data_IF_134107323448
#
_entry.id   IF_134107323448
#
_cell.length_a   1.000
_cell.length_b   1.000
_cell.length_c   1.000
_cell.angle_alpha   90.00
_cell.angle_beta   90.00
_cell.angle_gamma   90.00
#
_symmetry.space_group_name_H-M   'P 1'
#
loop_
_entity.id
_entity.type
_entity.pdbx_description
1 polymer ?
#
# COMPACT_ATOMS: atom_id res chain seq x y z
N UNK A 1 -28.96 9.78 -8.64
CA UNK A 1 -28.83 8.73 -9.03
C UNK A 1 -27.92 7.47 -7.58
N UNK A 2 -29.06 6.59 -6.99
CA UNK A 2 -28.04 5.68 -6.33
C UNK A 2 -27.11 5.15 -6.48
N UNK A 3 -25.95 4.74 -5.90
CA UNK A 3 -24.80 4.42 -6.70
C UNK A 3 -24.75 3.41 -6.61
N UNK A 4 -24.54 2.29 -7.83
CA UNK A 4 -25.42 1.18 -8.56
C UNK A 4 -24.11 -0.04 -7.11
N UNK A 5 -24.88 -0.26 -6.67
CA UNK A 5 -24.14 -1.15 -5.34
C UNK A 5 -23.43 -2.58 -5.95
N UNK A 6 -23.15 -2.82 -7.46
CA UNK A 6 -22.32 -3.50 -7.66
C UNK A 6 -21.35 -3.32 -8.29
N UNK A 7 -21.05 -2.19 -8.08
CA UNK A 7 -19.46 -1.56 -8.65
C UNK A 7 -18.73 -1.86 -7.01
N UNK A 8 -18.86 -2.17 -5.70
CA UNK A 8 -18.36 -1.96 -4.38
C UNK A 8 -18.17 -3.43 -3.77
N UNK A 9 -17.34 -3.73 -3.07
CA UNK A 9 -17.41 -4.85 -2.31
C UNK A 9 -18.08 -4.86 -1.14
N UNK A 10 -18.83 -5.65 -0.68
CA UNK A 10 -19.77 -5.78 0.11
C UNK A 10 -19.06 -5.62 2.02
N UNK A 11 -18.16 -6.03 2.11
CA UNK A 11 -17.74 -5.55 3.28
C UNK A 11 -17.30 -3.52 3.17
N UNK A 12 -17.49 -3.22 2.14
CA UNK A 12 -17.47 -1.45 1.81
C UNK A 12 -18.70 -0.67 2.31
N UNK A 13 -19.99 -1.11 1.88
CA UNK A 13 -21.02 -1.10 1.82
C UNK A 13 -21.67 -0.61 3.33
N UNK A 14 -21.03 -1.12 4.55
CA UNK A 14 -21.57 -0.63 5.63
C UNK A 14 -20.39 -0.15 6.32
N UNK A 15 -19.97 0.57 7.36
CA UNK A 15 -19.16 1.01 7.90
C UNK A 15 -18.94 0.31 9.15
N UNK A 16 -17.92 0.15 9.63
CA UNK A 16 -17.89 -0.68 11.02
C UNK A 16 -18.15 0.29 11.87
N UNK A 17 -19.04 -0.06 13.28
CA UNK A 17 -19.36 0.91 14.67
C UNK A 17 -18.87 1.56 15.16
N UNK A 18 -17.25 1.16 14.83
CA UNK A 18 -15.99 1.73 16.10
C UNK A 18 -15.87 3.59 15.07
N UNK A 19 -16.12 2.81 13.26
CA UNK A 19 -15.93 4.37 13.02
C UNK A 19 -16.97 5.08 12.98
N UNK A 20 -16.73 5.73 13.90
CA UNK A 20 -18.23 7.08 14.34
C UNK A 20 -17.29 8.78 14.73
N UNK A 21 -18.30 9.00 14.87
CA UNK A 21 -17.59 10.33 15.19
C UNK A 21 -16.70 11.08 16.61
N UNK A 22 -16.81 9.61 17.56
CA UNK A 22 -15.53 9.66 18.66
C UNK A 22 -14.68 9.65 18.39
N UNK A 23 -13.87 8.44 17.12
CA UNK A 23 -13.10 8.43 16.14
C UNK A 23 -12.82 9.35 15.39
N UNK A 24 -13.39 10.00 14.80
CA UNK A 24 -12.80 11.06 14.04
C UNK A 24 -12.64 12.41 14.86
N UNK A 25 -13.05 12.40 15.73
CA UNK A 25 -12.49 13.68 16.90
C UNK A 25 -11.07 13.53 17.29
N UNK A 26 -11.13 11.91 17.41
CA UNK A 26 -9.78 11.70 17.88
C UNK A 26 -8.56 11.45 16.46
N UNK A 27 -9.50 11.49 15.30
CA UNK A 27 -7.82 11.50 14.06
C UNK A 27 -8.05 12.72 13.98
N UNK A 28 -8.87 13.73 14.03
CA UNK A 28 -8.53 15.15 13.81
C UNK A 28 -7.68 15.69 14.78
N UNK A 29 -7.68 15.45 16.25
CA UNK A 29 -7.22 16.23 17.21
C UNK A 29 -5.65 15.32 17.14
N UNK A 30 -5.16 14.15 16.25
CA UNK A 30 -3.86 13.90 15.86
C UNK A 30 -3.11 14.94 15.09
N UNK A 31 -3.55 15.50 14.10
CA UNK A 31 -3.07 16.62 13.26
C UNK A 31 -3.06 17.65 13.29
N UNK A 32 -4.53 18.26 14.45
CA UNK A 32 -4.93 19.43 15.22
C UNK A 32 -4.35 19.85 16.31
N UNK A 33 -2.84 19.46 16.45
CA UNK A 33 -1.90 18.81 17.96
C UNK A 33 -2.10 20.49 18.70
N UNK A 34 -2.38 21.93 17.97
CA UNK A 34 -2.36 23.00 19.12
C UNK A 34 -4.03 23.42 19.09
N UNK A 35 -4.82 22.93 18.89
CA UNK A 35 -5.80 22.91 18.85
C UNK A 35 -6.60 23.49 19.73
N UNK A 36 -7.18 24.32 20.91
CA UNK A 36 -8.13 24.52 21.96
C UNK A 36 -9.76 24.12 21.99
N UNK A 37 -10.33 24.06 21.10
CA UNK A 37 -11.70 23.91 20.36
C UNK A 37 -11.54 23.30 19.30
N UNK A 38 -12.28 21.88 19.40
CA UNK A 38 -12.73 20.86 17.83
C UNK A 38 -14.07 20.74 18.43
N UNK A 39 -14.66 21.18 16.89
CA UNK A 39 -15.90 20.06 17.20
C UNK A 39 -16.74 20.49 15.38
N UNK A 40 -16.45 18.38 15.90
CA UNK A 40 -17.25 17.83 14.19
C UNK A 40 -18.55 18.50 14.04
N UNK A 41 -18.73 18.81 12.65
CA UNK A 41 -20.10 19.51 12.41
C UNK A 41 -20.46 18.10 11.19
N UNK A 42 -20.11 17.17 10.50
CA UNK A 42 -20.33 15.91 9.78
C UNK A 42 -19.48 15.53 9.19
N UNK A 43 -19.71 13.96 8.93
CA UNK A 43 -18.66 13.04 8.52
C UNK A 43 -19.58 12.02 7.37
N UNK A 44 -19.12 12.18 6.20
CA UNK A 44 -19.92 11.63 5.35
C UNK A 44 -18.72 10.27 4.83
N UNK A 45 -19.26 9.06 4.62
CA UNK A 45 -18.70 7.68 4.43
C UNK A 45 -18.92 7.60 3.25
N UNK A 46 -17.86 6.68 2.70
CA UNK A 46 -18.35 6.30 1.04
C UNK A 46 -17.32 5.31 0.46
N UNK A 47 -17.37 4.15 0.01
CA UNK A 47 -16.62 3.29 -0.63
C UNK A 47 -15.34 3.75 -1.25
N UNK A 48 -13.96 3.84 -1.00
CA UNK A 48 -13.02 4.32 -1.39
C UNK A 48 -12.53 4.10 -2.85
N UNK A 49 -12.91 2.54 -3.86
CA UNK A 49 -12.29 2.02 -4.13
C UNK A 49 -13.60 1.27 -4.99
N UNK A 50 -13.26 0.51 -6.22
CA UNK A 50 -14.23 -0.02 -6.74
C UNK A 50 -14.22 -1.39 -6.64
N UNK A 51 -14.66 -2.61 -6.91
CA UNK A 51 -14.34 -3.84 -6.80
C UNK A 51 -13.05 -4.36 -7.93
N UNK A 52 -12.14 -4.95 -6.93
CA UNK A 52 -10.83 -5.71 -7.69
C UNK A 52 -9.70 -4.59 -7.32
N UNK A 53 -10.25 -3.84 -6.85
CA UNK A 53 -9.12 -2.86 -6.31
C UNK A 53 -8.23 -3.18 -4.97
N UNK A 54 -8.97 -3.68 -4.07
CA UNK A 54 -8.09 -4.32 -2.69
C UNK A 54 -8.10 -5.37 -2.80
N UNK A 55 -7.26 -6.16 -2.58
CA UNK A 55 -7.39 -7.79 -1.93
C UNK A 55 -7.07 -7.96 -0.50
N UNK A 56 -6.24 -7.20 0.74
CA UNK A 56 -6.52 -6.98 1.07
C UNK A 56 -6.54 -6.83 2.53
N UNK A 57 -7.57 -5.24 1.96
CA UNK A 57 -7.97 -4.53 3.32
C UNK A 57 -9.13 -4.05 2.78
N UNK A 58 -9.56 -3.45 3.51
CA UNK A 58 -11.08 -2.82 3.24
C UNK A 58 -10.79 -0.47 3.25
N UNK A 59 -11.54 -0.36 2.35
CA UNK A 59 -10.85 1.02 2.02
C UNK A 59 -12.50 1.81 2.02
N UNK A 60 -12.19 2.92 2.84
CA UNK A 60 -13.36 3.76 3.29
C UNK A 60 -12.91 5.88 2.96
N UNK A 61 -13.80 6.23 2.02
CA UNK A 61 -13.15 7.49 1.99
C UNK A 61 -14.17 7.78 2.38
N UNK A 62 -13.64 9.25 3.38
CA UNK A 62 -14.27 9.96 4.29
C UNK A 62 -14.42 11.62 3.77
N UNK A 63 -15.43 12.08 4.11
CA UNK A 63 -15.16 13.94 4.15
C UNK A 63 -16.06 13.96 5.37
N UNK A 64 -15.02 14.71 6.18
CA UNK A 64 -14.73 15.62 7.53
C UNK A 64 -15.18 17.07 7.28
N UNK A 65 -16.52 17.27 7.95
CA UNK A 65 -16.57 18.95 8.31
C UNK A 65 -16.62 19.14 10.07
N UNK A 66 -16.03 20.27 10.03
CA UNK A 66 -15.36 20.13 11.50
C UNK A 66 -14.68 21.85 11.59
N UNK A 67 -15.06 22.23 12.92
CA UNK A 67 -14.47 23.78 13.52
C UNK A 67 -13.56 23.32 14.45
N UNK A 68 -12.42 24.01 14.08
CA UNK A 68 -11.28 24.25 15.09
C UNK A 68 -10.91 25.31 15.20
N UNK A 69 -10.64 26.12 16.43
CA UNK A 69 -10.45 27.37 16.93
C UNK A 69 -11.10 28.32 16.36
N UNK A 70 -12.78 28.49 16.06
CA UNK A 70 -13.71 29.01 15.10
C UNK A 70 -13.58 28.83 13.78
N UNK A 71 -12.77 28.17 13.14
CA UNK A 71 -12.51 28.59 12.03
C UNK A 71 -13.04 26.89 11.24
N UNK A 72 -14.11 27.43 10.21
CA UNK A 72 -15.08 25.68 9.86
C UNK A 72 -13.45 25.26 8.62
N UNK A 73 -13.17 23.96 8.87
CA UNK A 73 -12.73 23.34 8.01
C UNK A 73 -13.17 22.04 7.48
N UNK A 74 -12.51 21.47 6.16
CA UNK A 74 -13.07 20.01 5.59
C UNK A 74 -11.79 19.31 5.16
N UNK A 75 -11.96 18.72 6.11
CA UNK A 75 -10.78 17.06 5.78
C UNK A 75 -10.96 16.01 4.54
N UNK A 76 -10.68 15.51 3.34
CA UNK A 76 -10.57 14.54 2.77
C UNK A 76 -9.96 13.52 3.06
N UNK A 77 -10.63 12.33 3.74
CA UNK A 77 -9.51 11.24 4.00
C UNK A 77 -9.84 9.86 2.79
N UNK A 78 -8.60 9.27 2.86
CA UNK A 78 -8.60 7.89 2.90
C UNK A 78 -8.31 6.90 3.59
N UNK A 79 -9.19 6.03 4.39
CA UNK A 79 -8.78 5.30 5.49
C UNK A 79 -9.29 3.54 4.67
N UNK A 80 -8.02 2.93 5.59
CA UNK A 80 -7.63 1.48 5.00
C UNK A 80 -7.34 0.87 5.97
N UNK A 81 -8.14 -0.22 6.72
CA UNK A 81 -8.40 -0.74 7.57
C UNK A 81 -8.51 -2.36 6.97
N UNK A 82 -7.97 -3.59 8.05
CA UNK A 82 -8.29 -4.40 8.36
C UNK A 82 -9.56 -5.16 7.78
N UNK A 83 -10.53 -6.20 7.10
CA UNK A 83 -11.48 -6.71 7.45
C UNK A 83 -12.16 -7.51 8.59
N UNK A 84 -13.19 -6.72 8.87
CA UNK A 84 -13.97 -7.53 10.83
C UNK A 84 -14.45 -8.48 10.35
N UNK A 85 -14.91 -8.53 9.37
CA UNK A 85 -15.99 -9.94 8.86
C UNK A 85 -14.77 -11.24 8.36
N UNK A 86 -15.59 -12.37 9.12
CA UNK A 86 -14.91 -13.86 9.15
C UNK A 86 -15.15 -14.11 7.48
N UNK A 87 -13.66 -14.39 7.31
CA UNK A 87 -13.31 -15.15 5.69
C UNK A 87 -12.39 -15.60 5.54
N UNK A 88 -12.33 -15.94 4.30
CA UNK A 88 -10.93 -16.15 4.03
C UNK A 88 -9.88 -14.92 3.39
N UNK A 89 -10.38 -14.04 3.59
CA UNK A 89 -9.33 -12.62 3.54
C UNK A 89 -8.48 -12.25 4.96
N UNK A 90 -9.65 -12.19 5.87
CA UNK A 90 -9.57 -12.16 7.56
C UNK A 90 -8.49 -13.92 8.13
N UNK A 91 -8.40 -14.39 7.97
CA UNK A 91 -7.76 -16.10 7.77
C UNK A 91 -6.16 -15.86 7.31
N UNK A 92 -6.52 -15.33 6.34
CA UNK A 92 -4.98 -15.02 5.32
C UNK A 92 -4.24 -14.11 6.05
N UNK A 93 -4.77 -12.57 6.56
CA UNK A 93 -4.03 -11.62 7.11
C UNK A 93 -4.10 -11.44 8.51
N UNK A 94 -4.85 -12.30 9.39
CA UNK A 94 -4.64 -11.85 10.72
C UNK A 94 -3.65 -12.36 11.32
N UNK A 95 -2.18 -13.02 11.65
CA UNK A 95 -0.99 -13.95 11.65
C UNK A 95 -0.01 -12.68 10.83
N UNK A 96 -0.36 -11.89 9.77
CA UNK A 96 0.62 -10.88 8.91
C UNK A 96 1.06 -10.10 9.26
N UNK A 97 2.53 -9.72 9.18
CA UNK A 97 2.93 -8.58 9.67
C UNK A 97 3.18 -7.42 8.73
N UNK A 98 2.08 -7.92 7.16
CA UNK A 98 2.28 -6.88 6.01
C UNK A 98 1.59 -5.60 6.38
N UNK A 99 0.44 -5.36 7.28
CA UNK A 99 -0.13 -4.31 7.59
C UNK A 99 0.74 -3.13 9.13
N UNK A 100 1.41 -3.63 9.82
CA UNK A 100 2.72 -3.06 10.01
C UNK A 100 3.83 -2.59 9.47
N UNK A 101 4.08 -3.70 8.55
CA UNK A 101 5.05 -2.84 7.18
C UNK A 101 4.44 -2.14 7.00
N UNK A 102 3.64 -1.96 6.61
CA UNK A 102 2.77 -1.32 5.61
C UNK A 102 2.75 0.37 6.02
N UNK A 103 2.32 0.46 7.44
CA UNK A 103 2.38 1.73 8.73
C UNK A 103 3.98 1.86 8.46
N UNK A 104 4.70 0.96 8.85
CA UNK A 104 6.44 1.41 9.01
C UNK A 104 6.96 1.90 7.65
N UNK A 105 6.59 1.52 6.29
CA UNK A 105 7.24 2.03 5.16
C UNK A 105 6.38 3.96 5.44
N UNK A 106 5.11 3.72 5.35
CA UNK A 106 4.69 4.86 4.91
C UNK A 106 5.09 6.00 6.93
N UNK A 107 5.34 5.50 7.89
CA UNK A 107 5.84 6.27 8.92
C UNK A 107 7.24 6.73 9.15
N UNK A 108 8.20 5.79 8.58
CA UNK A 108 9.43 5.37 8.85
C UNK A 108 10.10 5.61 7.36
N UNK A 109 10.19 4.55 6.38
CA UNK A 109 11.25 4.47 5.66
C UNK A 109 11.05 5.40 4.64
N UNK A 110 9.88 5.71 3.62
CA UNK A 110 9.33 7.05 2.86
C UNK A 110 9.58 8.02 3.32
N UNK A 111 9.61 8.66 4.49
CA UNK A 111 10.28 9.98 5.03
C UNK A 111 11.73 10.42 5.18
N UNK A 112 12.51 9.09 5.74
CA UNK A 112 13.57 9.22 5.29
C UNK A 112 14.10 9.36 4.18
N UNK A 113 13.50 8.24 2.64
CA UNK A 113 13.54 8.67 1.72
C UNK A 113 13.07 10.03 0.75
N UNK A 114 12.48 10.57 0.95
CA UNK A 114 12.49 11.89 1.17
C UNK A 114 13.09 12.77 1.60
N UNK A 115 13.84 12.59 2.79
CA UNK A 115 14.64 13.50 3.39
C UNK A 115 16.28 13.43 2.65
N UNK A 116 16.48 12.02 2.24
CA UNK A 116 17.78 12.07 1.50
C UNK A 116 17.43 12.63 0.17
N UNK A 117 16.04 12.98 -0.26
CA UNK A 117 16.14 13.58 -1.39
C UNK A 117 16.45 14.77 -1.80
N UNK A 118 15.65 15.68 -0.58
CA UNK A 118 15.61 16.55 -0.07
C UNK A 118 17.24 17.40 0.62
N UNK A 119 17.99 16.67 1.09
CA UNK A 119 19.42 16.90 1.06
C UNK A 119 20.25 17.06 -0.01
N UNK A 120 19.74 16.62 -1.02
CA UNK A 120 20.03 16.88 -2.59
C UNK A 120 19.48 17.86 -3.34
N UNK A 121 18.56 19.01 -2.52
CA UNK A 121 17.79 19.56 -3.31
C UNK A 121 16.32 19.35 -4.51
N UNK A 122 16.55 17.81 -4.13
CA UNK A 122 15.45 17.02 -4.97
C UNK A 122 13.89 17.12 -4.11
N UNK A 123 13.24 17.80 -4.25
CA UNK A 123 11.74 17.49 -3.80
C UNK A 123 10.53 16.65 -3.75
N UNK A 124 10.80 15.84 -4.48
CA UNK A 124 9.93 14.89 -4.70
C UNK A 124 9.30 14.32 -3.70
N UNK A 125 7.99 14.48 -3.83
CA UNK A 125 7.10 13.17 -3.10
C UNK A 125 7.04 11.91 -3.94
N UNK A 126 6.91 11.33 -2.15
CA UNK A 126 6.84 10.02 -3.09
C UNK A 126 5.41 9.47 -2.45
N UNK A 127 4.79 9.76 -1.12
CA UNK A 127 3.66 9.03 -0.93
C UNK A 127 2.38 10.46 -0.49
N UNK A 128 1.51 9.76 -0.50
CA UNK A 128 0.17 10.67 0.41
C UNK A 128 0.67 10.85 1.40
N UNK A 129 0.18 11.92 2.16
CA UNK A 129 0.39 12.63 3.50
C UNK A 129 -0.24 11.56 4.19
N UNK A 130 0.30 10.71 5.47
CA UNK A 130 -0.54 10.45 6.36
C UNK A 130 -1.32 11.28 7.11
N UNK A 131 -2.83 10.98 8.23
CA UNK A 131 -3.27 12.03 9.15
C UNK A 131 -3.15 10.91 10.21
N UNK A 132 -3.28 10.17 10.47
CA UNK A 132 -3.45 8.95 11.56
C UNK A 132 -3.10 7.61 11.57
N UNK A 133 -2.93 6.83 11.69
CA UNK A 133 -2.51 5.33 12.26
C UNK A 133 -2.75 4.58 13.31
N UNK A 134 -2.76 3.37 13.25
CA UNK A 134 -3.00 2.71 14.50
C UNK A 134 -2.47 1.18 14.43
N UNK A 135 -2.16 0.65 15.15
CA UNK A 135 -2.05 -0.82 15.33
C UNK A 135 -3.07 -1.59 16.32
N UNK A 136 -3.59 -0.55 16.98
CA UNK A 136 -4.49 -1.36 18.24
C UNK A 136 -5.41 -0.19 18.41
N UNK A 137 -6.83 -0.49 19.18
CA UNK A 137 -7.24 -1.86 19.11
C UNK A 137 -7.55 -2.02 17.57
N UNK A 138 -7.57 -1.07 16.47
CA UNK A 138 -7.99 -1.64 15.43
C UNK A 138 -6.39 -1.17 14.49
N UNK A 139 -6.25 -2.08 13.17
CA UNK A 139 -5.33 -2.43 12.32
C UNK A 139 -6.01 -1.01 11.53
N UNK A 140 -5.79 0.58 11.20
CA UNK A 140 -6.05 1.58 10.63
C UNK A 140 -4.89 2.45 9.77
N UNK A 141 -4.75 2.74 8.55
CA UNK A 141 -3.87 4.02 8.18
C UNK A 141 -4.82 4.67 7.25
N UNK A 142 -4.90 6.04 7.85
CA UNK A 142 -5.27 7.23 7.43
C UNK A 142 -4.79 8.34 6.46
N UNK A 143 -4.35 8.36 4.95
CA UNK A 143 -4.09 9.39 4.00
C UNK A 143 -5.10 10.43 3.89
N UNK A 144 -4.69 11.87 3.75
CA UNK A 144 -5.08 12.54 2.87
C UNK A 144 -5.78 11.93 1.48
N UNK A 145 -7.16 12.22 1.12
CA UNK A 145 -7.62 12.34 -0.50
C UNK A 145 -7.29 12.91 -1.29
N UNK A 146 -6.13 12.29 -2.22
CA UNK A 146 -5.32 13.27 -2.82
C UNK A 146 -6.26 13.10 -4.55
N UNK A 147 -6.99 12.88 -4.92
CA UNK A 147 -8.13 13.07 -5.89
C UNK A 147 -8.31 14.21 -5.82
N UNK A 148 -8.89 15.10 -5.36
CA UNK A 148 -8.83 16.77 -5.37
C UNK A 148 -7.56 17.59 -5.66
N UNK A 149 -6.50 16.55 -5.97
CA UNK A 149 -4.98 17.28 -6.10
C UNK A 149 -4.82 17.03 -7.52
N UNK A 150 -5.58 16.16 -8.34
CA UNK A 150 -5.95 15.91 -10.07
C UNK A 150 -4.85 14.60 -9.93
N UNK A 151 -5.19 13.75 -9.21
CA UNK A 151 -4.53 12.16 -9.22
C UNK A 151 -5.79 11.19 -9.54
N UNK A 152 -5.66 10.15 -10.70
CA UNK A 152 -6.55 9.41 -11.01
C UNK A 152 -5.88 7.76 -11.01
N UNK A 153 -7.03 7.01 -10.74
CA UNK A 153 -6.57 5.65 -10.95
C UNK A 153 -6.85 5.24 -12.13
N UNK A 154 -5.66 4.59 -12.78
CA UNK A 154 -5.77 4.21 -14.67
C UNK A 154 -6.36 2.71 -14.52
N UNK A 155 -7.24 2.78 -15.41
CA UNK A 155 -8.39 1.78 -16.14
C UNK A 155 -8.59 1.33 -17.03
N UNK A 156 -8.78 2.04 -17.32
CA UNK A 156 -9.56 2.13 -18.87
C UNK A 156 -8.77 2.76 -20.08
N UNK A 157 -7.86 3.12 -19.76
CA UNK A 157 -6.09 3.15 -20.87
C UNK A 157 -4.91 2.86 -20.20
N UNK A 158 -4.60 2.87 -21.61
CA UNK A 158 -2.70 2.17 -21.14
C UNK A 158 -2.16 3.73 -20.47
N UNK A 159 -0.99 3.86 -19.76
CA UNK A 159 -0.33 4.71 -19.76
C UNK A 159 0.17 5.58 -21.32
N UNK A 160 0.45 6.99 -20.90
CA UNK A 160 0.74 7.46 -21.82
C UNK A 160 2.27 8.25 -21.50
N UNK A 161 3.60 8.38 -22.64
CA UNK A 161 4.63 8.50 -22.37
C UNK A 161 5.45 8.94 -21.59
N UNK A 162 4.81 10.46 -20.86
CA UNK A 162 4.57 11.20 -19.54
C UNK A 162 4.55 10.62 -18.27
N UNK A 163 3.66 9.91 -18.20
CA UNK A 163 2.98 9.38 -17.07
C UNK A 163 4.20 7.73 -16.56
N UNK A 164 4.38 7.54 -17.70
CA UNK A 164 5.46 6.36 -17.27
C UNK A 164 6.73 7.09 -17.14
N UNK A 165 7.33 7.89 -17.61
CA UNK A 165 8.11 8.82 -17.36
C UNK A 165 8.57 9.09 -15.76
N UNK A 166 7.38 9.73 -15.68
CA UNK A 166 6.99 9.96 -14.40
C UNK A 166 6.95 8.84 -13.32
N UNK A 167 6.73 7.83 -13.49
CA UNK A 167 6.11 6.70 -12.55
C UNK A 167 7.52 5.85 -12.22
N UNK A 168 8.42 5.91 -13.91
CA UNK A 168 9.82 5.03 -13.62
C UNK A 168 11.08 5.94 -13.14
N UNK A 169 10.74 7.59 -13.03
CA UNK A 169 11.21 8.43 -12.20
C UNK A 169 11.78 8.45 -10.63
N UNK A 170 10.08 7.91 -10.20
CA UNK A 170 10.24 7.80 -8.93
C UNK A 170 10.40 6.35 -8.45
N UNK A 171 10.36 5.41 -9.40
CA UNK A 171 10.80 4.02 -8.88
C UNK A 171 12.42 4.11 -9.32
N UNK A 172 13.01 5.02 -10.15
CA UNK A 172 14.30 4.74 -10.28
C UNK A 172 14.74 5.52 -8.62
N UNK A 173 14.75 6.61 -8.39
CA UNK A 173 14.91 7.01 -6.92
C UNK A 173 14.88 6.14 -5.62
N UNK A 174 13.29 5.71 -5.76
CA UNK A 174 13.40 4.15 -4.47
C UNK A 174 14.57 3.16 -4.70
N UNK A 175 14.97 3.04 -6.10
CA UNK A 175 15.95 2.35 -5.95
C UNK A 175 17.06 2.62 -5.38
N UNK A 176 17.70 3.60 -5.78
CA UNK A 176 18.88 4.59 -5.56
C UNK A 176 19.21 4.62 -4.24
N UNK A 177 17.53 4.85 -3.84
CA UNK A 177 18.15 5.78 -2.22
C UNK A 177 17.83 4.43 -1.32
N UNK A 178 17.27 3.21 -1.86
CA UNK A 178 17.32 2.01 -0.81
C UNK A 178 18.84 1.41 -1.06
N UNK A 179 19.09 1.41 -2.16
CA UNK A 179 20.11 0.82 -2.50
C UNK A 179 21.71 1.40 -1.14
N UNK A 180 21.81 2.79 -1.50
CA UNK A 180 22.42 3.99 -0.64
C UNK A 180 22.06 3.52 0.83
N UNK A 181 20.96 3.22 1.57
CA UNK A 181 20.22 2.92 3.04
C UNK A 181 20.87 2.08 3.29
N UNK A 182 20.65 0.78 2.12
CA UNK A 182 21.65 -0.63 2.36
C UNK A 182 23.07 -1.10 2.31
N UNK A 183 23.72 0.12 2.07
CA UNK A 183 25.13 0.45 1.75
C UNK A 183 25.99 0.78 3.18
N UNK A 184 24.81 2.42 3.52
CA UNK A 184 25.54 3.03 4.34
C UNK A 184 24.90 2.64 6.10
N UNK A 185 23.84 1.74 5.57
CA UNK A 185 22.98 1.63 7.26
C UNK A 185 22.71 -0.13 7.24
N UNK A 186 23.10 -0.90 6.86
CA UNK A 186 23.32 -2.59 6.88
C UNK A 186 22.15 -2.83 7.61
N UNK A 187 21.64 -2.41 8.40
CA UNK A 187 20.37 -2.98 9.54
C UNK A 187 19.14 -2.34 9.48
N UNK A 188 19.13 -1.17 8.52
CA UNK A 188 17.85 -0.59 8.47
C UNK A 188 16.90 -1.43 7.79
N UNK A 189 16.85 -2.20 7.07
CA UNK A 189 16.03 -2.98 6.45
C UNK A 189 16.03 -4.14 6.83
N UNK A 190 16.37 -4.42 7.93
CA UNK A 190 16.25 -5.99 8.82
C UNK A 190 14.94 -6.96 9.15
N UNK A 191 13.84 -5.40 9.72
CA UNK A 191 12.68 -6.11 9.72
C UNK A 191 11.47 -6.36 8.78
N UNK A 192 11.92 -6.01 7.25
CA UNK A 192 11.22 -6.26 5.98
C UNK A 192 11.92 -7.43 5.22
N UNK A 193 12.30 -8.20 5.57
CA UNK A 193 12.88 -9.22 5.27
C UNK A 193 11.51 -10.49 4.93
N UNK A 194 10.23 -10.48 5.45
CA UNK A 194 9.33 -10.95 5.43
C UNK A 194 8.49 -10.40 4.28
N UNK A 195 7.76 -10.44 3.30
CA UNK A 195 7.12 -9.95 2.02
C UNK A 195 5.77 -11.16 1.88
N UNK A 196 4.83 -10.61 0.89
CA UNK A 196 3.92 -11.26 0.23
C UNK A 196 4.14 -12.50 0.00
N UNK A 197 5.14 -13.27 -0.10
CA UNK A 197 5.79 -14.42 -0.82
C UNK A 197 5.89 -15.27 -0.17
N UNK A 198 6.02 -14.55 1.71
CA UNK A 198 6.72 -15.20 2.67
C UNK A 198 5.50 -15.73 3.38
N UNK A 199 4.47 -15.05 2.97
CA UNK A 199 3.30 -15.46 3.80
C UNK A 199 3.06 -16.91 3.90
N UNK A 200 2.35 -17.35 5.01
CA UNK A 200 1.84 -18.90 5.27
C UNK A 200 0.66 -18.72 3.68
N UNK A 201 0.56 -19.95 3.59
CA UNK A 201 -0.83 -20.30 2.39
C UNK A 201 -0.81 -19.30 1.50
N UNK A 202 -0.14 -18.86 1.21
CA UNK A 202 0.10 -17.98 -0.33
C UNK A 202 -0.14 -18.64 -1.08
N UNK A 203 0.00 -19.98 -1.31
CA UNK A 203 0.06 -21.42 -2.69
C UNK A 203 -0.99 -21.61 -2.51
N UNK A 204 -2.36 -21.26 -1.69
CA UNK A 204 -3.00 -22.45 -1.40
C UNK A 204 -4.37 -21.41 -1.97
N UNK A 205 -3.56 -20.09 -2.52
CA UNK A 205 -4.78 -18.65 -2.71
C UNK A 205 -4.37 -19.08 -4.44
N UNK A 206 -5.41 -19.10 -5.32
CA UNK A 206 -5.40 -19.15 -6.50
C UNK A 206 -5.07 -17.87 -7.58
N UNK A 207 -5.16 -16.75 -6.60
CA UNK A 207 -5.03 -15.79 -6.74
C UNK A 207 -3.82 -15.61 -7.63
N UNK A 208 -2.76 -16.43 -6.77
CA UNK A 208 -1.13 -15.99 -7.26
C UNK A 208 -0.89 -17.20 -8.32
N UNK A 209 -0.98 -18.18 -8.07
CA UNK A 209 -0.85 -18.95 -9.21
C UNK A 209 -1.42 -18.92 -10.69
N UNK A 210 -2.65 -18.14 -10.67
CA UNK A 210 -3.55 -17.32 -11.49
C UNK A 210 -2.49 -16.36 -12.25
N UNK A 211 -2.13 -15.68 -11.36
CA UNK A 211 -1.72 -13.85 -12.13
C UNK A 211 -0.16 -14.25 -12.47
N UNK A 212 0.52 -15.57 -11.92
CA UNK A 212 1.75 -15.53 -12.45
C UNK A 212 1.41 -16.08 -14.09
N UNK A 213 0.81 -17.27 -13.91
CA UNK A 213 0.34 -17.57 -15.64
C UNK A 213 -0.02 -16.61 -16.69
N UNK A 214 -0.70 -15.25 -16.03
CA UNK A 214 -1.12 -14.55 -16.68
C UNK A 214 0.40 -13.52 -17.39
N UNK A 215 0.73 -13.73 -16.63
CA UNK A 215 2.21 -13.07 -16.59
C UNK A 215 2.45 -13.72 -17.52
N UNK A 216 3.33 -14.78 -17.49
CA UNK A 216 4.02 -15.28 -18.64
C UNK A 216 3.26 -15.57 -19.47
N UNK A 217 1.82 -15.47 -19.56
CA UNK A 217 1.72 -15.44 -21.03
C UNK A 217 1.75 -13.77 -21.83
N UNK A 218 1.61 -13.16 -20.92
CA UNK A 218 2.04 -11.44 -21.33
C UNK A 218 3.35 -11.46 -21.81
N UNK A 219 4.40 -11.91 -20.96
CA UNK A 219 5.81 -12.14 -21.83
C UNK A 219 6.24 -12.69 -22.52
N UNK A 220 5.11 -14.32 -23.09
CA UNK A 220 5.34 -14.89 -24.28
C UNK A 220 5.13 -14.05 -25.49
N UNK A 221 3.64 -13.55 -25.49
CA UNK A 221 3.49 -12.51 -26.06
C UNK A 221 3.68 -11.02 -26.40
N UNK A 222 4.68 -10.79 -25.54
CA UNK A 222 5.27 -9.27 -25.75
C UNK A 222 6.99 -9.57 -26.78
N UNK A 223 6.42 -10.12 -28.31
CA UNK A 223 7.79 -10.01 -28.92
C UNK A 223 9.11 -9.57 -29.22
N UNK A 224 8.54 -7.85 -29.11
CA UNK A 224 9.94 -7.13 -29.10
C UNK A 224 9.92 -7.11 -27.51
N UNK A 225 9.99 -7.66 -26.32
CA UNK A 225 10.77 -7.54 -24.94
C UNK A 225 11.82 -9.03 -25.47
N UNK A 226 11.12 -9.96 -25.77
CA UNK A 226 11.46 -11.59 -26.04
C UNK A 226 13.06 -11.16 -26.32
N UNK A 227 13.71 -10.21 -27.21
CA UNK A 227 14.75 -10.57 -27.83
C UNK A 227 15.98 -9.81 -26.70
N UNK A 228 15.71 -8.76 -26.20
CA UNK A 228 16.15 -8.34 -24.42
C UNK A 228 16.14 -9.22 -23.63
N UNK A 229 15.51 -9.99 -23.18
CA UNK A 229 15.48 -10.53 -21.70
C UNK A 229 14.90 -12.93 -21.92
N UNK A 230 16.25 -12.78 -21.82
CA UNK A 230 16.26 -14.65 -21.01
C UNK A 230 15.76 -15.16 -20.16
N UNK A 231 14.70 -14.28 -19.94
CA UNK A 231 14.06 -14.61 -18.21
C UNK A 231 12.92 -15.44 -18.38
N UNK A 232 12.07 -15.08 -19.17
CA UNK A 232 10.53 -16.14 -19.33
C UNK A 232 11.19 -17.69 -19.03
N UNK A 233 11.98 -18.26 -19.83
CA UNK A 233 12.05 -19.57 -19.38
C UNK A 233 12.77 -20.13 -17.39
N UNK A 234 13.31 -18.87 -17.14
CA UNK A 234 13.77 -18.99 -15.90
C UNK A 234 13.00 -18.88 -15.04
N UNK A 235 11.80 -18.14 -14.90
CA UNK A 235 10.89 -17.29 -13.77
C UNK A 235 10.34 -18.58 -13.46
N UNK A 236 9.76 -19.50 -14.76
CA UNK A 236 8.80 -20.78 -14.26
C UNK A 236 9.62 -21.97 -13.91
N UNK A 237 11.33 -21.91 -13.45
CA UNK A 237 12.14 -22.57 -12.97
C UNK A 237 11.60 -22.13 -11.71
N UNK A 238 11.42 -21.11 -11.29
CA UNK A 238 11.50 -20.65 -10.17
C UNK A 238 10.48 -20.44 -9.25
N UNK A 239 9.39 -20.62 -9.81
CA UNK A 239 8.06 -20.78 -8.86
C UNK A 239 7.66 -22.81 -9.10
N UNK A 240 8.80 -23.34 -9.86
CA UNK A 240 8.16 -25.04 -9.41
C UNK A 240 9.59 -25.35 -8.53
N UNK A 241 10.33 -24.55 -8.05
CA UNK A 241 11.49 -25.22 -6.62
C UNK A 241 11.25 -24.40 -5.10
N UNK A 242 9.98 -24.81 -5.32
CA UNK A 242 10.13 -24.26 -3.66
C UNK A 242 10.53 -25.56 -3.20
N UNK A 243 10.43 -25.97 -2.46
CA UNK A 243 10.84 -27.24 -1.56
C UNK A 243 9.98 -27.18 -0.51
N UNK A 244 9.63 -27.84 0.08
CA UNK A 244 9.39 -28.10 1.25
C UNK A 244 10.39 -28.22 3.04
N UNK A 245 10.47 -27.33 3.80
CA UNK A 245 11.12 -27.48 4.50
C UNK A 245 11.61 -28.90 5.14
N UNK A 246 13.28 -29.52 4.92
CA UNK A 246 13.13 -30.45 5.89
C UNK A 246 13.07 -30.48 6.75
N UNK A 247 12.82 -31.26 7.62
CA UNK A 247 12.98 -31.44 9.23
C UNK A 247 14.62 -32.00 9.44
N UNK A 248 15.20 -30.88 10.14
CA UNK A 248 15.82 -31.28 10.99
C UNK A 248 17.21 -30.30 11.03
N UNK A 249 17.77 -30.01 11.98
CA UNK A 249 18.39 -29.39 12.57
C UNK A 249 20.04 -29.17 11.72
N UNK A 250 20.42 -28.29 11.19
CA UNK A 250 21.83 -27.17 11.72
C UNK A 250 22.40 -26.17 10.62
N UNK A 251 23.09 -25.34 11.18
CA UNK A 251 23.78 -23.88 10.79
C UNK A 251 24.08 -24.01 9.59
N UNK A 252 24.03 -22.92 8.35
CA UNK A 252 24.39 -22.69 7.63
C UNK A 252 24.06 -21.23 7.43
N UNK A 253 25.30 -20.25 7.53
CA UNK A 253 25.28 -18.67 7.25
C UNK A 253 24.78 -18.32 5.71
N UNK A 254 23.87 -18.51 5.25
CA UNK A 254 23.58 -17.54 3.79
C UNK A 254 23.38 -16.02 4.20
N UNK A 255 24.37 -15.40 3.46
CA UNK A 255 24.42 -14.41 3.21
C UNK A 255 22.86 -13.96 2.02
N UNK A 256 21.97 -13.39 3.25
CA UNK A 256 20.68 -13.24 2.33
C UNK A 256 20.68 -11.42 2.22
N UNK A 257 21.25 -11.15 0.87
CA UNK A 257 20.89 -10.06 0.53
C UNK A 257 19.63 -9.65 0.31
N UNK A 258 18.67 -8.62 1.31
CA UNK A 258 17.55 -8.66 1.33
C UNK A 258 17.02 -8.09 -0.29
N UNK A 259 16.75 -8.40 -1.08
CA UNK A 259 15.97 -8.14 -2.53
C UNK A 259 14.46 -7.45 -2.50
N UNK A 260 14.70 -5.86 -1.99
CA UNK A 260 14.08 -5.18 -1.98
C UNK A 260 12.50 -4.57 -3.21
N UNK A 261 12.22 -5.63 -3.23
CA UNK A 261 11.44 -5.61 -4.46
C UNK A 261 9.50 -6.46 -4.21
N UNK A 262 9.08 -6.04 -2.75
CA UNK A 262 7.57 -6.45 -2.71
C UNK A 262 7.13 -5.57 -1.91
N UNK A 263 7.15 -4.27 -1.98
CA UNK A 263 6.03 -2.87 -1.49
C UNK A 263 5.51 -2.34 -3.02
N UNK A 264 4.89 -3.05 -3.75
CA UNK A 264 4.30 -2.50 -5.48
C UNK A 264 3.19 -0.77 -4.45
N UNK A 265 3.95 0.08 -4.27
CA UNK A 265 2.79 1.31 -4.38
C UNK A 265 2.23 1.95 -5.16
N UNK A 266 1.35 1.18 -5.17
CA UNK A 266 0.34 2.02 -6.25
C UNK A 266 0.79 3.44 -7.11
N UNK A 267 1.81 3.23 -7.89
CA UNK A 267 2.29 4.83 -8.63
C UNK A 267 0.89 5.52 -8.90
N UNK A 268 0.15 6.54 -8.52
CA UNK A 268 -0.73 7.53 -8.30
C UNK A 268 0.82 8.64 -9.14
N UNK A 269 0.09 8.65 -10.84
CA UNK A 269 0.64 9.92 -11.37
C UNK A 269 -0.21 11.44 -11.14
N UNK A 270 -0.05 12.43 -10.67
CA UNK A 270 -0.53 13.74 -11.31
C UNK A 270 -0.11 13.89 -12.67
N UNK A 271 -1.31 14.42 -13.24
CA UNK A 271 -1.24 14.73 -14.61
C UNK A 271 -1.38 16.24 -14.55
#
# INVERSE_FOLDING_TARGET
>A
MAPNNHNYNADELEAPAWLNDDFFIKVLRNFETDAKELRLRKTELSPATLKGDHYASVMFRATVEYECDGENKCQRMIMKTMPEVDGHKKEMFEDSIIFETEIDMYTRVIPRFEQILRDIGDETVLRAPILFHELSPQKIIIFEDIVPLGYEVLRDRYVNKEELEAAYTKLAKWHAISYKINLEEPQYFENYRQGLLAMPKIEENEFMPHGVGLLIEQLETCHKCVNTFHISSRLSKICLKVPSPPSGNITRRAEKTPTMCSVMVISTTKI
#
